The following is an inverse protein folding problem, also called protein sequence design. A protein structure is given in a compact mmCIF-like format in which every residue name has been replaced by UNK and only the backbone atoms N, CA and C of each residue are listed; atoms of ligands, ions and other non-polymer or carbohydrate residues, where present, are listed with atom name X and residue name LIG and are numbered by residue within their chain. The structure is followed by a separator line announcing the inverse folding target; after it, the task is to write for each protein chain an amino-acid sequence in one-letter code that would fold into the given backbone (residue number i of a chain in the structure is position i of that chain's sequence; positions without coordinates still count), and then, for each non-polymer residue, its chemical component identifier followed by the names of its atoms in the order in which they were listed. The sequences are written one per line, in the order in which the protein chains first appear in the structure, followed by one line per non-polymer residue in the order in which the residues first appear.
data_IF_972455235998
#
_entry.id   IF_972455235998
#
_cell.length_a   1.000
_cell.length_b   1.000
_cell.length_c   1.000
_cell.angle_alpha   90.00
_cell.angle_beta   90.00
_cell.angle_gamma   90.00
#
_symmetry.space_group_name_H-M   'P 1'
#
loop_
_entity.id
_entity.type
_entity.pdbx_description
1 polymer ?
#
# COMPACT_ATOMS: atom_id res chain seq x y z
N UNK A 1 27.05 -4.02 -20.70
CA UNK A 1 26.57 -3.63 -19.16
C UNK A 1 26.82 -4.28 -18.26
N UNK A 2 27.28 -4.78 -17.35
CA UNK A 2 27.07 -5.88 -16.55
C UNK A 2 26.29 -5.30 -15.08
N UNK A 3 24.80 -5.69 -15.10
CA UNK A 3 24.45 -5.09 -13.48
C UNK A 3 24.84 -6.08 -12.45
N UNK A 4 25.12 -6.03 -11.07
CA UNK A 4 24.96 -6.32 -10.33
C UNK A 4 24.06 -6.43 -9.30
N UNK A 5 23.50 -7.13 -8.26
CA UNK A 5 22.98 -7.13 -7.42
C UNK A 5 23.56 -6.48 -5.81
N UNK A 6 22.92 -5.70 -5.00
CA UNK A 6 23.32 -5.34 -3.86
C UNK A 6 22.19 -5.29 -3.04
N UNK A 7 22.36 -5.97 -1.97
CA UNK A 7 21.66 -5.80 -0.65
C UNK A 7 22.47 -5.36 0.56
N UNK A 8 21.47 -4.51 1.13
CA UNK A 8 21.71 -3.60 2.72
C UNK A 8 20.49 -4.14 3.66
N UNK A 9 21.13 -4.48 4.80
CA UNK A 9 20.81 -4.44 6.22
C UNK A 9 20.89 -4.64 7.26
N UNK A 10 20.89 -3.60 8.29
CA UNK A 10 19.71 -2.42 8.21
C UNK A 10 20.02 -1.75 6.74
N UNK A 11 18.94 -0.85 6.08
CA UNK A 11 19.20 0.63 4.80
C UNK A 11 19.98 1.04 5.35
N UNK A 12 20.83 2.05 4.73
CA UNK A 12 22.07 3.42 5.34
C UNK A 12 20.70 4.64 4.56
N UNK A 13 20.78 5.60 5.42
CA UNK A 13 20.14 6.78 4.48
C UNK A 13 20.95 7.50 3.13
N UNK A 14 21.72 6.79 2.72
CA UNK A 14 22.79 6.99 1.43
C UNK A 14 21.86 5.92 0.31
N UNK A 15 21.42 4.80 0.84
CA UNK A 15 20.67 3.99 -0.02
C UNK A 15 19.78 4.19 -0.19
N UNK A 16 18.42 4.56 0.57
CA UNK A 16 17.41 4.81 1.10
C UNK A 16 17.26 5.86 -0.20
N UNK A 17 17.81 7.07 -0.03
CA UNK A 17 18.41 8.29 -0.69
C UNK A 17 18.37 7.82 -2.34
N UNK A 18 18.83 6.74 -2.68
CA UNK A 18 19.19 6.12 -4.21
C UNK A 18 18.44 5.61 -4.85
N UNK A 19 17.64 4.79 -3.90
CA UNK A 19 16.28 3.99 -3.95
C UNK A 19 15.03 4.77 -4.56
N UNK A 20 14.97 5.89 -3.74
CA UNK A 20 14.07 6.85 -3.59
C UNK A 20 13.92 7.44 -4.88
N UNK A 21 15.12 8.13 -5.54
CA UNK A 21 15.66 8.69 -6.45
C UNK A 21 15.93 8.03 -8.23
N UNK A 22 15.49 6.38 -8.01
CA UNK A 22 14.93 5.34 -9.04
C UNK A 22 13.73 5.19 -8.96
N UNK A 23 13.07 5.12 -8.01
CA UNK A 23 11.49 4.70 -7.80
C UNK A 23 10.27 6.21 -7.63
N UNK A 24 10.21 6.66 -9.10
CA UNK A 24 9.38 7.90 -8.81
C UNK A 24 7.70 7.71 -8.94
N UNK A 25 7.44 6.53 -9.65
CA UNK A 25 6.14 6.09 -9.13
C UNK A 25 5.58 5.34 -8.07
N UNK A 26 6.64 4.87 -7.05
CA UNK A 26 6.47 4.17 -6.09
C UNK A 26 6.21 5.44 -4.74
N UNK A 27 5.55 5.16 -3.71
CA UNK A 27 5.45 6.24 -2.85
C UNK A 27 6.02 5.45 -1.67
N UNK A 28 6.15 4.31 -1.55
CA UNK A 28 6.65 2.86 -0.93
C UNK A 28 7.94 2.52 -0.82
N UNK A 29 8.95 3.17 -1.54
CA UNK A 29 10.26 3.52 -1.26
C UNK A 29 10.73 4.54 -1.47
N UNK A 30 10.17 5.11 -0.27
CA UNK A 30 11.00 6.64 0.47
C UNK A 30 11.51 6.26 1.80
N UNK A 31 12.56 7.35 2.11
CA UNK A 31 12.98 7.26 3.47
C UNK A 31 12.05 7.03 4.59
N UNK A 32 10.84 8.30 4.05
CA UNK A 32 9.96 8.40 4.97
C UNK A 32 8.93 7.43 5.62
N UNK A 33 8.85 6.58 3.95
CA UNK A 33 8.22 5.16 4.65
C UNK A 33 8.94 4.02 5.45
N UNK A 34 10.35 4.07 4.58
CA UNK A 34 10.98 3.44 5.70
C UNK A 34 11.37 3.80 6.89
N UNK A 35 11.33 4.85 7.27
CA UNK A 35 11.45 5.32 8.72
C UNK A 35 10.18 4.60 9.38
N UNK A 36 8.40 4.80 9.13
CA UNK A 36 7.48 4.24 9.32
C UNK A 36 7.60 2.70 10.10
N UNK A 37 8.06 2.01 8.54
CA UNK A 37 8.40 0.36 8.62
C UNK A 37 9.69 0.29 10.31
N UNK A 38 9.95 1.01 10.58
CA UNK A 38 11.38 0.67 11.53
C UNK A 38 10.57 1.21 12.50
N UNK A 39 9.96 1.80 12.86
CA UNK A 39 9.07 2.18 13.58
C UNK A 39 8.22 1.27 14.30
N UNK A 40 7.09 0.71 13.73
CA UNK A 40 6.92 -0.58 13.64
C UNK A 40 7.24 -2.05 13.94
N UNK A 41 8.66 -1.58 14.18
CA UNK A 41 9.29 -2.54 14.56
C UNK A 41 10.02 -3.59 13.62
N UNK A 42 9.72 -3.51 12.25
CA UNK A 42 10.68 -3.71 11.05
C UNK A 42 11.76 -3.18 10.75
N UNK A 43 12.62 -4.65 10.41
CA UNK A 43 14.27 -3.95 9.83
C UNK A 43 14.23 -3.71 8.29
N UNK A 44 14.45 -2.87 7.83
CA UNK A 44 14.38 -2.44 6.29
C UNK A 44 15.60 -2.73 5.93
N UNK A 45 15.39 -3.16 4.49
CA UNK A 45 16.52 -3.80 3.93
C UNK A 45 16.02 -2.79 2.24
N UNK A 46 17.57 -2.91 2.06
CA UNK A 46 17.30 -2.27 0.65
C UNK A 46 18.14 -3.71 -0.45
N UNK A 47 17.36 -3.50 -1.43
CA UNK A 47 17.71 -4.37 -2.90
C UNK A 47 17.81 -3.45 -4.33
N UNK A 48 18.25 -3.51 -4.71
CA UNK A 48 19.42 -2.74 -5.69
C UNK A 48 19.69 -3.70 -7.19
N UNK A 49 19.57 -3.12 -7.91
CA UNK A 49 20.77 -3.13 -9.50
C UNK A 49 21.18 -2.36 -9.27
N UNK A 50 22.57 -2.73 -9.72
CA UNK A 50 23.86 -1.02 -9.87
C UNK A 50 24.42 -1.94 -11.33
N UNK A 51 24.92 -0.86 -11.88
CA UNK A 51 25.64 -0.62 -13.02
C UNK A 51 26.70 -0.38 -12.50
N UNK A 52 28.55 -0.17 -13.16
CA UNK A 52 29.36 0.53 -12.60
C UNK A 52 29.47 2.07 -12.33
N UNK A 53 28.18 2.59 -12.31
CA UNK A 53 28.13 4.27 -11.93
C UNK A 53 27.25 4.51 -10.69
N UNK A 54 25.98 3.81 -11.26
CA UNK A 54 25.22 3.98 -10.23
C UNK A 54 24.17 2.97 -9.79
N UNK A 55 23.13 3.17 -8.73
CA UNK A 55 21.73 2.02 -8.90
C UNK A 55 20.72 2.48 -9.84
N UNK A 56 20.29 1.77 -10.69
CA UNK A 56 19.25 1.69 -11.67
C UNK A 56 18.02 1.43 -11.50
N UNK A 57 17.50 0.11 -10.71
CA UNK A 57 16.58 -0.05 -10.06
C UNK A 57 16.75 -0.60 -8.70
N UNK A 58 15.79 -0.50 -8.30
CA UNK A 58 16.15 -0.91 -6.68
C UNK A 58 14.43 -1.02 -5.56
N UNK A 59 13.90 -1.81 -4.96
CA UNK A 59 13.31 -1.08 -3.70
C UNK A 59 13.81 -1.70 -2.40
N UNK A 60 12.55 -1.53 -1.14
CA UNK A 60 12.64 -1.41 -0.12
C UNK A 60 12.09 -3.64 0.20
N UNK A 61 12.73 -3.79 0.73
CA UNK A 61 12.23 -5.26 1.61
C UNK A 61 12.00 -5.17 2.86
N UNK A 62 11.41 -5.62 3.51
CA UNK A 62 10.46 -5.30 5.21
C UNK A 62 11.00 -6.82 5.27
N UNK A 63 11.87 -6.80 6.78
CA UNK A 63 12.27 -7.93 7.20
C UNK A 63 11.67 -7.84 8.87
N UNK A 64 10.72 -8.94 8.77
CA UNK A 64 9.91 -9.12 10.14
C UNK A 64 10.91 -10.04 10.75
N UNK A 65 10.66 -9.72 12.18
CA UNK A 65 11.65 -10.61 13.49
C UNK A 65 10.99 -11.50 13.89
N UNK A 66 10.07 -12.48 13.37
CA UNK A 66 9.37 -14.01 14.15
C UNK A 66 10.52 -14.76 14.92
N UNK A 67 10.10 -15.04 16.20
CA UNK A 67 11.28 -16.11 16.75
C UNK A 67 11.44 -17.35 16.45
N UNK A 68 10.56 -17.96 15.24
CA UNK A 68 10.24 -19.20 14.46
C UNK A 68 10.73 -19.03 12.77
N UNK A 69 10.16 -18.11 12.66
CA UNK A 69 10.95 -17.79 11.23
C UNK A 69 11.09 -16.20 10.79
N UNK A 70 11.76 -15.92 9.65
CA UNK A 70 12.09 -14.75 9.71
C UNK A 70 10.95 -14.25 8.34
N UNK A 71 10.36 -13.60 7.69
CA UNK A 71 9.63 -13.36 6.54
C UNK A 71 10.09 -11.85 6.22
N UNK A 72 10.54 -12.01 5.01
CA UNK A 72 10.41 -11.08 4.19
C UNK A 72 9.24 -10.36 3.40
N UNK A 73 9.04 -9.06 3.07
CA UNK A 73 7.93 -8.50 2.38
C UNK A 73 8.35 -7.64 1.14
N UNK A 74 8.41 -7.67 0.28
CA UNK A 74 8.39 -6.34 -0.72
C UNK A 74 7.06 -5.92 -1.30
N UNK A 75 7.14 -4.80 -1.30
CA UNK A 75 6.00 -3.75 -1.12
C UNK A 75 5.49 -3.54 -2.36
N UNK A 76 6.54 -2.83 -3.15
CA UNK A 76 6.96 -2.35 -4.51
C UNK A 76 8.23 -2.28 -4.62
N UNK A 77 8.06 -4.10 -5.87
CA UNK A 77 9.23 -4.16 -6.56
C UNK A 77 9.35 -2.80 -7.74
N UNK A 78 10.47 -2.60 -8.68
CA UNK A 78 11.15 -1.97 -9.29
C UNK A 78 10.87 -2.59 -10.73
N UNK A 79 10.83 -1.93 -11.70
CA UNK A 79 10.44 -2.17 -12.92
C UNK A 79 12.31 -2.76 -13.40
N UNK A 80 12.06 -3.93 -13.74
CA UNK A 80 13.59 -4.26 -14.08
C UNK A 80 14.18 -4.49 -15.54
N UNK A 81 15.04 -4.40 -16.07
CA UNK A 81 15.57 -4.69 -17.21
C UNK A 81 16.16 -6.54 -17.33
N UNK A 82 16.72 -6.82 -16.09
CA UNK A 82 17.16 -8.14 -15.72
C UNK A 82 16.58 -8.40 -14.62
N UNK A 83 15.68 -9.17 -14.35
CA UNK A 83 14.81 -9.83 -13.43
C UNK A 83 15.40 -10.44 -13.11
N UNK A 84 15.97 -11.56 -13.71
CA UNK A 84 16.73 -13.42 -12.91
C UNK A 84 17.68 -12.52 -12.43
N UNK A 85 18.44 -11.75 -12.33
CA UNK A 85 19.60 -10.92 -11.56
C UNK A 85 19.49 -10.57 -10.18
N UNK A 86 18.03 -9.79 -10.23
CA UNK A 86 17.56 -9.41 -9.24
C UNK A 86 17.23 -10.09 -8.17
N UNK A 87 16.04 -10.83 -8.84
CA UNK A 87 15.35 -12.32 -7.87
C UNK A 87 16.29 -13.11 -7.67
N UNK A 88 17.51 -13.45 -8.38
CA UNK A 88 18.25 -14.47 -7.92
C UNK A 88 19.07 -13.87 -6.47
N UNK A 89 19.39 -12.58 -6.70
CA UNK A 89 20.02 -12.11 -5.60
C UNK A 89 19.15 -11.94 -4.36
N UNK A 90 17.91 -11.79 -4.34
CA UNK A 90 16.95 -11.98 -3.72
C UNK A 90 16.82 -13.11 -3.37
N UNK A 91 16.83 -13.87 -3.55
CA UNK A 91 16.66 -15.68 -2.91
C UNK A 91 18.26 -15.63 -2.18
N UNK A 92 19.13 -15.24 -3.04
CA UNK A 92 20.45 -15.41 -2.35
C UNK A 92 20.38 -14.84 -0.51
N UNK A 93 19.84 -13.12 -0.33
CA UNK A 93 19.61 -12.84 0.97
C UNK A 93 18.77 -13.37 1.70
N UNK A 94 17.61 -14.00 1.29
CA UNK A 94 17.06 -15.10 1.50
C UNK A 94 17.82 -15.92 2.21
N UNK A 95 18.02 -16.83 1.76
CA UNK A 95 19.60 -17.99 2.47
C UNK A 95 20.22 -17.60 3.54
N UNK A 96 20.82 -16.15 3.20
CA UNK A 96 21.57 -15.75 4.10
C UNK A 96 21.32 -15.43 5.55
N UNK A 97 19.88 -14.75 5.30
CA UNK A 97 19.42 -13.98 6.46
C UNK A 97 18.52 -15.14 7.33
N UNK A 98 18.35 -16.58 6.87
CA UNK A 98 17.48 -17.01 7.05
C UNK A 98 15.54 -16.90 6.86
N UNK A 99 15.69 -16.40 5.81
CA UNK A 99 14.38 -16.22 5.45
C UNK A 99 13.58 -17.14 5.43
N UNK A 100 12.32 -17.74 5.93
CA UNK A 100 11.47 -18.60 5.42
C UNK A 100 10.43 -18.38 4.60
N UNK A 101 9.56 -17.23 5.18
CA UNK A 101 8.26 -16.88 4.36
C UNK A 101 8.93 -15.34 3.43
N UNK A 102 8.59 -15.66 1.74
CA UNK A 102 8.84 -14.23 1.11
C UNK A 102 7.48 -13.84 1.01
N UNK A 103 7.22 -12.84 0.56
CA UNK A 103 5.91 -12.35 0.23
C UNK A 103 6.13 -11.34 -0.88
N UNK A 104 5.30 -11.21 -1.48
CA UNK A 104 5.95 -10.59 -3.06
C UNK A 104 4.63 -9.47 -3.30
N UNK A 105 4.73 -8.42 -3.47
CA UNK A 105 3.48 -7.26 -3.62
C UNK A 105 3.63 -6.43 -4.42
N UNK A 106 3.27 -6.13 -6.12
CA UNK A 106 3.25 -5.09 -6.84
C UNK A 106 2.81 -3.75 -6.74
N UNK A 107 2.27 -3.27 -5.12
CA UNK A 107 1.80 -1.91 -4.81
C UNK A 107 2.36 -1.01 -5.42
N UNK A 108 1.62 0.36 -6.02
CA UNK A 108 2.16 1.44 -6.56
C UNK A 108 3.84 0.98 -7.53
N UNK A 109 3.32 0.09 -8.31
CA UNK A 109 4.61 -0.49 -8.95
C UNK A 109 3.58 0.03 -10.61
N UNK A 110 4.58 0.28 -11.48
CA UNK A 110 4.25 0.38 -12.99
C UNK A 110 3.71 -1.12 -13.91
N UNK A 111 2.83 -1.65 -12.99
CA UNK A 111 2.61 -3.43 -13.48
C UNK A 111 3.54 -4.27 -13.02
N UNK A 112 4.26 -4.13 -12.72
CA UNK A 112 5.29 -5.11 -12.64
C UNK A 112 5.06 -6.54 -12.16
N UNK A 113 5.25 -7.65 -13.06
CA UNK A 113 4.32 -8.67 -12.60
C UNK A 113 5.52 -9.44 -11.61
N UNK A 114 5.06 -10.23 -10.27
CA UNK A 114 5.32 -10.76 -9.70
C UNK A 114 6.12 -12.28 -9.91
N UNK A 115 7.45 -12.07 -9.92
CA UNK A 115 8.21 -13.45 -10.28
C UNK A 115 7.68 -14.76 -9.98
N UNK A 116 7.79 -16.02 -10.88
CA UNK A 116 7.79 -17.42 -10.72
C UNK A 116 8.73 -17.54 -9.74
N UNK A 117 8.52 -18.14 -8.73
CA UNK A 117 9.72 -18.41 -7.45
C UNK A 117 9.39 -19.64 -7.10
N UNK A 118 10.95 -20.29 -7.06
CA UNK A 118 10.36 -21.75 -5.66
C UNK A 118 9.43 -21.72 -5.14
N UNK A 119 9.11 -22.38 -4.37
CA UNK A 119 8.08 -22.35 -3.32
C UNK A 119 6.58 -21.44 -2.90
N UNK A 120 5.98 -21.48 -4.16
CA UNK A 120 5.29 -20.42 -4.26
C UNK A 120 3.78 -21.30 -3.90
N UNK A 121 3.17 -20.61 -3.08
CA UNK A 121 2.28 -21.01 -1.90
C UNK A 121 0.81 -20.77 -2.76
N UNK A 122 0.53 -19.25 -2.80
CA UNK A 122 -0.25 -18.95 -3.50
C UNK A 122 0.19 -17.18 -3.90
N UNK A 123 -0.88 -16.99 -5.18
CA UNK A 123 -1.06 -15.99 -6.03
C UNK A 123 -2.07 -15.00 -5.84
N UNK A 124 -2.15 -14.38 -5.85
CA UNK A 124 -3.58 -13.87 -5.93
C UNK A 124 -3.63 -12.06 -7.13
N UNK A 125 -4.03 -12.10 -7.93
CA UNK A 125 -4.72 -11.13 -8.95
C UNK A 125 -5.26 -10.09 -8.25
N UNK A 126 -4.88 -8.73 -8.64
CA UNK A 126 -5.75 -7.10 -7.94
C UNK A 126 -5.35 -6.12 -9.23
N UNK A 127 -6.24 -5.00 -9.31
CA UNK A 127 -5.81 -4.08 -9.79
C UNK A 127 -5.64 -3.06 -9.21
N UNK A 128 -4.88 -1.94 -9.50
CA UNK A 128 -5.39 -0.57 -8.86
C UNK A 128 -5.37 0.39 -9.78
N UNK A 129 -5.82 2.01 -9.43
CA UNK A 129 -6.63 2.67 -10.11
C UNK A 129 -5.33 3.96 -10.56
N UNK A 130 -4.59 4.46 -11.28
CA UNK A 130 -4.01 5.38 -11.76
C UNK A 130 -4.36 6.88 -12.29
N UNK A 131 -4.37 7.89 -11.69
CA UNK A 131 -4.50 9.06 -12.34
C UNK A 131 -3.03 9.56 -12.77
N UNK A 132 -2.93 9.80 -13.49
CA UNK A 132 -1.76 10.86 -14.40
C UNK A 132 -1.84 12.21 -14.08
N UNK A 133 -1.19 12.95 -13.69
CA UNK A 133 -1.93 14.16 -12.73
C UNK A 133 -0.90 15.08 -13.85
N UNK A 134 -0.31 14.58 -14.45
CA UNK A 134 0.43 15.27 -15.18
C UNK A 134 -0.26 15.57 -16.97
N UNK A 135 -1.08 15.51 -16.70
CA UNK A 135 -2.20 15.58 -17.85
C UNK A 135 -2.82 16.87 -17.70
N UNK A 136 -3.29 17.48 -18.47
CA UNK A 136 -4.05 19.03 -18.76
C UNK A 136 -5.31 18.83 -17.88
N UNK A 137 -6.16 17.86 -18.70
CA UNK A 137 -7.49 17.50 -17.60
C UNK A 137 -7.55 16.23 -17.06
N UNK A 138 -6.50 16.04 -15.97
CA UNK A 138 -6.81 14.38 -15.45
C UNK A 138 -8.12 13.95 -14.78
N UNK A 139 -9.30 14.35 -14.94
CA UNK A 139 -10.53 14.24 -14.53
C UNK A 139 -11.31 14.48 -15.64
N UNK A 140 -11.08 14.79 -16.51
CA UNK A 140 -11.55 14.68 -18.47
C UNK A 140 -12.76 13.53 -18.48
N UNK A 141 -12.02 12.36 -17.97
CA UNK A 141 -13.10 11.67 -18.58
C UNK A 141 -14.07 10.13 -17.19
N UNK A 142 -14.22 11.36 -16.40
CA UNK A 142 -15.38 11.06 -15.04
C UNK A 142 -16.77 10.15 -15.48
N UNK A 143 -16.96 9.36 -14.80
CA UNK A 143 -17.81 8.32 -15.34
C UNK A 143 -19.37 9.40 -14.83
N UNK A 144 -20.48 9.08 -15.47
CA UNK A 144 -21.78 9.68 -14.62
C UNK A 144 -22.00 9.26 -13.44
N UNK A 145 -21.78 8.10 -13.04
CA UNK A 145 -21.99 7.92 -11.40
C UNK A 145 -20.99 8.99 -10.87
N UNK A 146 -19.79 9.33 -11.11
CA UNK A 146 -19.03 10.23 -10.18
C UNK A 146 -19.28 11.50 -10.36
N UNK A 147 -19.45 11.85 -11.69
CA UNK A 147 -20.18 13.68 -11.92
C UNK A 147 -20.95 13.59 -11.07
N UNK A 148 -22.81 12.68 -11.00
CA UNK A 148 -23.79 13.30 -9.99
C UNK A 148 -23.13 12.79 -8.86
N UNK A 149 -22.50 11.74 -8.45
CA UNK A 149 -22.08 12.26 -7.20
C UNK A 149 -21.34 13.79 -6.73
N UNK A 150 -20.28 14.17 -7.78
CA UNK A 150 -19.85 15.60 -7.44
C UNK A 150 -20.77 16.76 -7.39
N UNK A 151 -22.22 16.36 -8.65
CA UNK A 151 -23.15 17.54 -8.34
C UNK A 151 -23.96 17.17 -7.05
N UNK A 152 -24.18 16.03 -6.17
CA UNK A 152 -24.42 16.20 -4.59
C UNK A 152 -23.45 17.05 -3.48
N UNK A 153 -21.81 16.77 -4.01
CA UNK A 153 -21.01 17.28 -3.46
C UNK A 153 -21.18 18.41 -3.18
N UNK A 154 -21.46 19.47 -4.13
CA UNK A 154 -21.45 20.85 -4.36
C UNK A 154 -22.49 21.62 -3.48
N UNK A 155 -23.42 20.67 -3.10
CA UNK A 155 -24.57 21.21 -2.59
C UNK A 155 -24.41 20.85 -0.52
N UNK A 156 -23.10 20.23 -0.46
CA UNK A 156 -23.56 20.33 0.75
C UNK A 156 -22.20 20.77 0.81
N UNK A 157 -21.83 22.02 0.57
CA UNK A 157 -20.55 22.23 1.25
C UNK A 157 -19.76 22.17 1.39
N UNK A 158 -18.86 20.85 1.14
CA UNK A 158 -17.80 20.12 1.94
C UNK A 158 -16.64 20.93 1.60
N UNK A 159 -16.04 21.31 2.97
CA UNK A 159 -14.35 22.19 3.13
C UNK A 159 -13.29 21.14 3.25
N UNK A 160 -12.27 20.84 2.38
CA UNK A 160 -10.96 20.08 2.39
C UNK A 160 -10.25 20.66 3.45
N UNK A 161 -9.89 19.49 4.77
CA UNK A 161 -9.04 19.80 5.71
C UNK A 161 -7.87 18.35 5.07
N UNK A 162 -6.84 19.16 5.52
CA UNK A 162 -5.07 17.92 5.64
C UNK A 162 -4.86 18.37 6.96
N UNK A 163 -4.40 16.95 7.31
CA UNK A 163 -3.54 17.42 8.57
C UNK A 163 -2.73 15.96 8.60
N UNK A 164 -1.82 15.88 10.12
CA UNK A 164 -1.07 15.09 10.76
C UNK A 164 -1.26 14.58 12.05
N UNK A 165 -2.29 15.47 12.47
CA UNK A 165 -2.74 15.41 13.55
C UNK A 165 -3.73 14.08 14.20
N UNK A 166 -3.24 13.52 15.37
CA UNK A 166 -3.93 12.26 15.89
C UNK A 166 -5.64 12.36 16.20
N UNK A 167 -5.96 13.45 16.58
CA UNK A 167 -7.00 13.79 16.59
C UNK A 167 -7.97 13.24 15.14
N UNK A 168 -7.45 13.83 13.98
CA UNK A 168 -8.07 12.89 12.48
C UNK A 168 -7.51 11.86 12.33
N UNK A 169 -6.59 11.05 12.93
CA UNK A 169 -6.93 9.68 12.55
C UNK A 169 -7.86 9.13 13.63
N UNK A 170 -8.27 9.63 14.73
CA UNK A 170 -9.19 8.70 15.65
C UNK A 170 -10.49 8.77 14.75
N UNK A 171 -10.66 9.81 13.96
CA UNK A 171 -11.78 10.34 13.26
C UNK A 171 -11.80 9.46 11.81
N UNK A 172 -10.84 9.08 11.20
CA UNK A 172 -10.77 7.88 10.29
C UNK A 172 -10.98 7.05 10.64
N UNK A 173 -10.05 6.33 11.96
CA UNK A 173 -10.60 4.59 12.45
C UNK A 173 -12.46 4.66 12.72
N UNK A 174 -12.77 5.79 13.50
CA UNK A 174 -13.67 5.53 13.51
C UNK A 174 -15.13 5.97 12.32
N UNK A 175 -14.64 6.02 11.13
CA UNK A 175 -15.35 6.14 10.01
C UNK A 175 -14.89 5.02 8.96
N UNK A 176 -13.66 4.46 9.13
CA UNK A 176 -13.61 2.79 8.90
C UNK A 176 -14.06 1.80 9.66
N UNK A 177 -14.84 2.04 10.64
CA UNK A 177 -15.77 1.27 11.42
C UNK A 177 -17.13 1.36 10.83
N UNK A 178 -17.65 2.77 10.82
CA UNK A 178 -18.75 2.87 10.17
C UNK A 178 -19.32 2.84 8.38
N UNK A 179 -18.49 2.01 8.07
CA UNK A 179 -18.33 1.94 6.82
C UNK A 179 -18.12 -0.10 6.97
N UNK A 180 -17.39 -1.07 7.94
CA UNK A 180 -17.11 -2.12 8.51
C UNK A 180 -18.70 -2.45 8.77
N UNK A 181 -19.40 -1.28 9.73
CA UNK A 181 -20.75 -2.26 10.50
C UNK A 181 -22.07 -2.04 8.32
N UNK A 182 -21.99 -1.17 8.24
CA UNK A 182 -22.43 -0.77 7.32
C UNK A 182 -22.29 -2.40 6.44
N UNK A 183 -21.34 -2.99 6.09
CA UNK A 183 -20.88 -4.18 4.69
C UNK A 183 -21.54 -5.29 6.05
N UNK A 184 -21.30 -5.00 6.68
CA UNK A 184 -22.02 -6.33 7.93
C UNK A 184 -23.24 -6.28 7.69
N UNK A 185 -24.30 -4.84 8.01
CA UNK A 185 -25.95 -5.03 8.02
C UNK A 185 -26.15 -5.17 6.30
N UNK A 186 -25.39 -5.62 5.28
CA UNK A 186 -25.62 -5.98 4.15
C UNK A 186 -25.12 -7.13 3.41
N UNK A 187 -24.77 -8.57 4.74
CA UNK A 187 -24.92 -9.78 5.25
C UNK A 187 -23.12 -9.84 4.47
N UNK A 188 -22.38 -9.05 4.40
CA UNK A 188 -20.79 -9.33 3.90
C UNK A 188 -19.81 -9.75 5.44
N UNK A 189 -19.75 -11.16 5.18
CA UNK A 189 -18.83 -11.55 6.34
C UNK A 189 -17.47 -10.59 6.55
N UNK A 190 -16.97 -9.86 7.64
CA UNK A 190 -15.96 -9.17 7.88
C UNK A 190 -15.06 -9.55 9.31
N UNK A 191 -13.89 -10.19 8.92
CA UNK A 191 -13.25 -10.38 10.05
C UNK A 191 -13.23 -9.35 11.28
N UNK A 192 -13.58 -9.34 12.42
CA UNK A 192 -13.33 -8.51 13.90
C UNK A 192 -11.12 -9.12 14.13
N UNK A 193 -10.68 -8.21 14.09
CA UNK A 193 -9.68 -8.99 14.03
C UNK A 193 -8.81 -7.79 15.16
N UNK A 194 -9.05 -7.24 16.50
CA UNK A 194 -8.86 -6.33 17.41
C UNK A 194 -7.27 -5.53 17.09
N UNK A 195 -6.53 -6.86 17.02
CA UNK A 195 -5.38 -7.05 16.60
C UNK A 195 -4.37 -6.55 15.92
N UNK A 196 -5.29 -6.87 14.88
CA UNK A 196 -5.05 -6.46 13.00
C UNK A 196 -5.30 -4.85 13.65
N UNK A 197 -6.78 -4.36 14.45
CA UNK A 197 -7.40 -3.08 13.90
C UNK A 197 -5.75 -2.39 14.87
N UNK A 198 -5.19 -2.66 15.70
CA UNK A 198 -4.69 -2.36 16.52
C UNK A 198 -3.09 -2.11 15.84
N UNK A 199 -2.89 -2.85 15.32
CA UNK A 199 -1.21 -2.71 14.57
C UNK A 199 -1.40 -1.83 13.78
N UNK A 200 -2.72 -1.97 12.57
CA UNK A 200 -2.86 -0.87 11.77
C UNK A 200 -3.30 0.64 11.73
N UNK A 201 -3.42 0.77 13.40
CA UNK A 201 -3.91 2.05 13.91
C UNK A 201 -1.93 2.35 14.00
N UNK A 202 -1.12 1.53 14.59
CA UNK A 202 0.11 1.76 14.89
C UNK A 202 0.45 2.05 14.28
N UNK A 203 0.88 1.56 13.00
CA UNK A 203 1.44 2.04 11.88
C UNK A 203 0.88 2.93 11.51
N UNK A 204 -0.23 3.06 11.34
CA UNK A 204 -0.94 4.37 10.48
C UNK A 204 -0.32 6.11 11.45
N UNK A 205 0.33 5.70 12.68
CA UNK A 205 0.65 6.67 13.39
C UNK A 205 2.13 6.53 13.13
N UNK A 206 2.63 5.55 13.17
CA UNK A 206 4.43 5.64 12.60
C UNK A 206 4.27 6.34 11.41
N UNK A 207 3.15 6.17 9.81
CA UNK A 207 3.24 6.78 8.64
C UNK A 207 3.15 8.29 9.27
N UNK A 208 2.54 9.21 9.72
CA UNK A 208 1.90 10.36 9.67
C UNK A 208 3.27 11.10 9.98
N UNK A 209 3.43 10.19 11.86
CA UNK A 209 5.17 10.41 12.52
C UNK A 209 6.33 10.78 11.45
N UNK A 210 6.41 9.92 11.10
CA UNK A 210 7.79 9.70 9.49
C UNK A 210 7.79 11.28 8.26
N UNK A 211 6.32 11.31 8.32
CA UNK A 211 5.75 12.04 7.57
C UNK A 211 5.73 11.36 5.99
N UNK A 212 5.81 10.10 6.13
CA UNK A 212 5.42 9.27 4.56
C UNK A 212 3.66 9.75 4.46
N UNK A 213 2.61 9.93 5.22
CA UNK A 213 1.39 10.51 5.42
C UNK A 213 0.93 11.36 5.70
N UNK A 214 -0.48 11.87 5.40
CA UNK A 214 -1.20 12.55 5.36
C UNK A 214 -2.61 12.17 5.55
N UNK A 215 -3.42 12.77 6.26
CA UNK A 215 -5.24 12.72 6.23
C UNK A 215 -5.42 13.85 5.32
N UNK A 216 -6.57 13.24 4.73
CA UNK A 216 -7.52 14.30 3.63
C UNK A 216 -8.75 13.63 4.44
N UNK A 217 -9.51 14.90 4.64
CA UNK A 217 -10.65 14.70 4.73
C UNK A 217 -11.65 15.82 3.80
N UNK A 218 -13.05 15.54 4.04
CA UNK A 218 -14.07 16.69 3.64
C UNK A 218 -15.16 16.76 4.79
N UNK A 219 -15.05 17.70 5.29
CA UNK A 219 -15.64 18.26 6.52
C UNK A 219 -17.02 19.13 6.12
N UNK A 220 -17.95 18.59 6.77
CA UNK A 220 -19.57 19.70 6.74
C UNK A 220 -19.83 20.27 8.00
N UNK A 221 -19.57 21.36 8.16
CA UNK A 221 -20.02 22.11 9.54
C UNK A 221 -18.64 21.51 10.41
N UNK A 222 -18.92 20.93 11.31
CA UNK A 222 -18.32 20.47 12.49
C UNK A 222 -18.01 18.69 12.49
N UNK A 223 -18.65 18.08 11.23
CA UNK A 223 -18.49 16.38 11.24
C UNK A 223 -17.94 16.07 9.92
N UNK A 224 -16.77 15.39 9.95
CA UNK A 224 -16.25 14.73 9.20
C UNK A 224 -16.69 13.42 8.29
N UNK A 225 -16.97 13.83 7.09
CA UNK A 225 -17.60 13.03 5.97
C UNK A 225 -17.05 11.92 5.60
N UNK A 226 -15.78 12.06 5.01
CA UNK A 226 -14.88 10.71 4.57
C UNK A 226 -13.62 11.28 4.76
N UNK A 227 -12.53 10.55 5.20
CA UNK A 227 -11.15 10.49 5.62
C UNK A 227 -10.31 9.41 5.02
N UNK A 228 -9.08 9.83 4.41
CA UNK A 228 -8.64 9.01 3.37
C UNK A 228 -7.02 9.24 3.95
N UNK A 229 -6.42 8.33 4.24
CA UNK A 229 -4.69 8.43 4.73
C UNK A 229 -3.77 8.21 3.05
N UNK A 230 -3.74 9.23 2.82
CA UNK A 230 -2.52 9.31 1.52
C UNK A 230 -1.08 9.27 2.11
N UNK A 231 -0.21 7.87 1.70
CA UNK A 231 1.03 7.59 1.24
C UNK A 231 1.78 8.94 0.41
N UNK A 232 2.94 9.34 0.69
CA UNK A 232 3.43 10.14 -0.59
C UNK A 232 4.86 10.22 -0.78
N UNK A 233 5.33 10.56 -2.08
CA UNK A 233 6.52 10.48 -2.61
C UNK A 233 6.65 11.69 -2.55
N UNK A 234 7.82 12.86 -3.67
CA UNK A 234 8.03 13.91 -4.31
C UNK A 234 7.17 13.53 -5.45
N UNK A 235 6.89 12.35 -6.06
CA UNK A 235 6.00 12.94 -8.29
C UNK A 235 4.94 11.65 -7.77
N UNK A 236 4.41 10.78 -6.27
CA UNK A 236 3.74 9.68 -6.02
C UNK A 236 2.91 10.03 -4.82
N UNK A 237 1.42 9.92 -5.12
CA UNK A 237 0.99 9.56 -3.61
C UNK A 237 -0.16 8.51 -3.83
N UNK A 238 -0.42 7.96 -2.76
CA UNK A 238 -1.49 6.09 -2.98
C UNK A 238 -2.59 6.43 -1.68
N UNK A 239 -3.74 6.51 -1.77
CA UNK A 239 -4.14 6.29 -0.96
C UNK A 239 -4.71 4.94 -0.26
N UNK A 240 -3.98 4.45 0.64
CA UNK A 240 -3.99 3.52 1.40
C UNK A 240 -4.92 3.03 2.08
N UNK A 241 -6.15 3.97 2.95
CA UNK A 241 -7.15 3.07 3.67
C UNK A 241 -8.26 4.50 2.95
N UNK A 242 -9.41 4.36 3.69
CA UNK A 242 -10.91 5.29 3.95
C UNK A 242 -11.69 4.81 4.70
N UNK A 243 -12.48 5.67 4.89
CA UNK A 243 -13.50 6.06 5.55
C UNK A 243 -14.48 6.59 5.51
N UNK A 244 -15.61 6.25 5.36
CA UNK A 244 -16.83 7.06 4.91
C UNK A 244 -18.35 7.27 5.81
N UNK A 245 -18.86 8.59 6.23
CA UNK A 245 -19.88 8.14 6.96
C UNK A 245 -20.79 7.94 6.25
N UNK A 246 -22.39 7.60 7.19
CA UNK A 246 -23.35 7.12 6.13
C UNK A 246 -23.72 8.80 5.48
N UNK A 247 -23.83 10.01 6.08
CA UNK A 247 -24.16 10.95 5.30
C UNK A 247 -22.84 11.38 4.28
N UNK A 248 -22.08 11.29 4.60
CA UNK A 248 -21.12 11.24 3.21
C UNK A 248 -21.53 10.63 2.37
N UNK A 249 -21.88 9.37 2.53
CA UNK A 249 -22.16 8.37 1.62
C UNK A 249 -22.79 8.78 0.68
N UNK A 250 -24.09 9.78 0.88
CA UNK A 250 -25.77 9.95 0.72
C UNK A 250 -24.88 11.22 -0.03
N UNK A 251 -24.28 12.12 0.01
CA UNK A 251 -23.68 13.17 -0.75
C UNK A 251 -22.57 13.06 -1.10
N UNK A 252 -21.94 12.25 -1.84
CA UNK A 252 -20.92 12.07 -2.69
C UNK A 252 -19.44 12.64 -2.30
N UNK A 253 -19.48 12.25 -0.41
CA UNK A 253 -18.53 12.70 -0.31
C UNK A 253 -16.50 12.12 -0.65
N UNK A 254 -16.96 11.03 -0.81
CA UNK A 254 -15.38 10.57 -1.27
C UNK A 254 -15.00 11.06 -2.69
N UNK A 255 -16.20 10.73 -3.61
CA UNK A 255 -16.01 11.73 -5.07
C UNK A 255 -15.35 12.80 -5.04
N UNK A 256 -16.00 13.67 -3.96
CA UNK A 256 -15.53 14.87 -4.29
C UNK A 256 -13.97 15.16 -3.11
N UNK A 257 -13.68 14.18 -2.22
CA UNK A 257 -12.53 14.43 -1.43
C UNK A 257 -11.22 14.15 -2.47
N UNK A 258 -11.58 13.02 -3.13
CA UNK A 258 -11.00 12.18 -4.39
C UNK A 258 -10.71 13.59 -5.59
N UNK A 259 -11.37 14.60 -6.24
CA UNK A 259 -11.30 15.34 -7.09
C UNK A 259 -10.83 16.44 -6.45
N UNK A 260 -10.48 16.53 -5.12
CA UNK A 260 -10.07 18.10 -4.80
C UNK A 260 -8.43 17.76 -4.14
N UNK A 261 -8.64 16.25 -3.81
CA UNK A 261 -7.00 15.64 -3.51
C UNK A 261 -6.54 15.58 -4.89
N UNK A 262 -6.49 15.28 -6.57
CA UNK A 262 -6.46 15.18 -7.17
C UNK A 262 -5.67 16.65 -8.39
N UNK A 263 -6.83 17.34 -7.90
CA UNK A 263 -6.62 19.09 -8.08
C UNK A 263 -5.58 19.80 -7.04
N UNK A 264 -5.13 19.13 -6.06
CA UNK A 264 -4.12 19.83 -5.08
C UNK A 264 -2.94 19.15 -4.83
N UNK A 265 -2.72 18.01 -5.10
CA UNK A 265 -1.49 17.05 -5.59
C UNK A 265 -1.09 17.86 -6.76
N UNK A 266 -1.99 18.13 -7.90
CA UNK A 266 -1.63 18.08 -9.36
C UNK A 266 -0.09 19.67 -8.99
N UNK A 267 -0.96 20.68 -7.99
CA UNK A 267 -0.81 21.87 -7.81
C UNK A 267 0.58 21.99 -7.38
N UNK A 268 1.20 20.94 -6.44
CA UNK A 268 1.86 20.44 -5.75
C UNK A 268 3.03 19.73 -6.38
N UNK A 269 2.83 19.26 -7.83
CA UNK A 269 3.62 18.95 -8.62
C UNK A 269 3.57 17.15 -8.90
N UNK A 270 2.84 16.43 -7.61
CA UNK A 270 2.72 14.84 -8.00
C UNK A 270 2.03 14.81 -9.38
N UNK A 271 3.01 13.69 -9.52
CA UNK A 271 2.63 13.42 -10.92
C UNK A 271 1.45 12.13 -10.85
N UNK A 272 1.50 10.92 -10.46
CA UNK A 272 0.84 9.91 -9.88
C UNK A 272 0.05 9.99 -8.89
N UNK A 273 -1.68 9.65 -9.14
CA UNK A 273 -2.44 9.92 -7.90
C UNK A 273 -3.10 8.25 -8.40
N UNK A 274 -2.75 7.73 -6.95
CA UNK A 274 -2.97 6.04 -6.77
C UNK A 274 -4.09 6.06 -5.84
N UNK A 275 -5.47 5.81 -6.47
CA UNK A 275 -6.64 6.17 -5.92
C UNK A 275 -6.61 4.31 -5.12
N UNK A 276 -5.32 3.44 -5.16
CA UNK A 276 -5.42 2.25 -4.35
C UNK A 276 -6.71 1.01 -4.92
N UNK A 277 -5.91 -0.35 -4.60
CA UNK A 277 -5.76 -1.46 -5.35
C UNK A 277 -7.53 -1.68 -4.84
N UNK A 278 -8.14 -2.99 -5.40
CA UNK A 278 -9.46 -3.55 -5.61
C UNK A 278 -8.98 -5.06 -5.57
N UNK A 279 -9.73 -5.97 -5.11
CA UNK A 279 -9.55 -7.54 -5.72
C UNK A 279 -10.80 -7.79 -6.84
N UNK A 280 -10.66 -8.86 -6.97
CA UNK A 280 -11.61 -9.37 -8.49
C UNK A 280 -12.75 -9.06 -7.93
N UNK A 281 -13.33 -9.43 -6.73
CA UNK A 281 -14.58 -9.84 -6.03
C UNK A 281 -15.19 -8.29 -5.95
N UNK A 282 -14.35 -7.56 -5.68
CA UNK A 282 -14.79 -6.20 -5.26
C UNK A 282 -15.34 -5.33 -5.96
N UNK A 283 -16.09 -5.28 -7.10
CA UNK A 283 -17.10 -5.06 -7.96
C UNK A 283 -17.34 -3.40 -7.68
N UNK A 284 -17.95 -3.01 -6.52
CA UNK A 284 -18.36 -2.14 -6.10
C UNK A 284 -17.57 -0.96 -5.89
N UNK A 285 -16.31 -1.16 -5.12
CA UNK A 285 -15.11 -0.86 -5.30
C UNK A 285 -13.99 -0.52 -6.58
N UNK A 286 -14.35 -1.36 -6.97
CA UNK A 286 -13.22 -1.46 -9.06
C UNK A 286 -14.49 -0.30 -9.94
N UNK A 287 -15.49 -0.26 -9.54
CA UNK A 287 -16.56 0.42 -10.31
C UNK A 287 -16.69 2.09 -9.77
N UNK A 288 -16.14 2.73 -8.66
CA UNK A 288 -16.16 3.55 -7.98
C UNK A 288 -15.10 4.15 -8.94
N UNK A 289 -13.85 3.41 -8.02
CA UNK A 289 -12.07 4.00 -8.60
C UNK A 289 -12.01 4.14 -10.27
N UNK A 290 -12.51 3.33 -10.91
CA UNK A 290 -12.33 3.17 -12.70
C UNK A 290 -13.67 4.60 -13.04
N UNK A 291 -14.31 4.93 -12.33
CA UNK A 291 -15.11 5.69 -12.61
C UNK A 291 -14.38 7.20 -12.41
N UNK A 292 -13.41 7.19 -12.20
CA UNK A 292 -12.48 8.54 -12.35
C UNK A 292 -11.56 8.56 -13.60
N UNK A 293 -11.74 7.90 -14.15
CA UNK A 293 -11.56 7.66 -15.56
C UNK A 293 -9.37 7.31 -16.03
N UNK A 294 -8.88 6.82 -14.10
CA UNK A 294 -7.42 6.26 -14.32
C UNK A 294 -7.23 5.58 -15.31
N UNK A 295 -6.12 4.85 -15.40
CA UNK A 295 -5.38 3.42 -15.68
C UNK A 295 -5.41 3.00 -14.68
N UNK A 296 -6.22 1.23 -15.32
CA UNK A 296 -6.12 0.35 -14.61
C UNK A 296 -4.99 -0.45 -14.93
N UNK A 297 -4.20 -0.52 -13.42
CA UNK A 297 -2.48 -1.23 -13.52
C UNK A 297 -3.20 -2.65 -12.74
N UNK A 298 -2.63 -3.85 -13.46
CA UNK A 298 -2.47 -5.28 -12.45
C UNK A 298 -1.12 -4.99 -11.69
N UNK A 299 -2.20 -5.84 -10.72
CA UNK A 299 -1.40 -6.25 -9.70
C UNK A 299 -1.02 -7.63 -9.10
N UNK A 300 0.06 -8.01 -8.55
CA UNK A 300 0.16 -9.32 -8.37
C UNK A 300 0.31 -9.24 -6.68
N UNK A 301 -0.08 -10.73 -6.02
CA UNK A 301 0.72 -10.99 -4.99
C UNK A 301 0.96 -12.39 -4.81
N UNK A 302 1.84 -12.49 -3.89
CA UNK A 302 2.22 -14.04 -4.59
C UNK A 302 3.01 -14.15 -2.68
N UNK A 303 3.10 -15.55 -1.93
CA UNK A 303 4.00 -16.02 -1.02
C UNK A 303 4.63 -17.10 -1.26
N UNK A 304 6.00 -17.31 -1.03
CA UNK A 304 6.43 -18.13 -1.44
C UNK A 304 7.15 -18.70 0.04
N UNK A 305 6.88 -20.15 0.49
CA UNK A 305 8.28 -20.66 1.51
C UNK A 305 9.44 -20.95 0.64
N UNK A 306 10.25 -20.42 1.38
CA UNK A 306 11.58 -21.19 1.18
C UNK A 306 12.09 -21.40 2.28
N UNK A 307 11.70 -22.18 3.04
CA UNK A 307 12.11 -23.51 4.30
C UNK A 307 12.03 -24.68 3.68
N UNK A 308 12.83 -25.54 3.85
CA UNK A 308 13.17 -26.67 3.31
C UNK A 308 12.00 -27.88 3.53
N UNK A 309 12.00 -28.60 2.58
CA UNK A 309 10.74 -29.49 3.20
C UNK A 309 10.78 -30.41 4.71
N UNK A 310 11.68 -30.55 5.48
CA UNK A 310 11.86 -30.83 7.00
C UNK A 310 11.33 -30.03 7.95
N UNK A 311 12.07 -28.92 7.58
CA UNK A 311 11.43 -27.31 8.34
C UNK A 311 10.30 -27.10 8.26
N UNK A 312 9.37 -27.26 6.60
CA UNK A 312 7.66 -27.47 6.84
C UNK A 312 6.77 -28.15 7.61
N UNK A 313 7.44 -29.51 7.39
CA UNK A 313 7.35 -30.50 8.37
C UNK A 313 7.09 -30.31 9.88
N UNK A 314 7.96 -29.21 10.35
CA UNK A 314 8.18 -29.16 11.74
C UNK A 314 7.07 -27.85 11.73
N UNK A 315 7.09 -26.93 10.88
CA UNK A 315 5.78 -25.76 11.50
C UNK A 315 4.61 -26.40 11.27
N UNK A 316 4.38 -27.29 10.07
CA UNK A 316 2.80 -28.11 10.35
C UNK A 316 2.54 -28.70 11.54
N UNK A 317 3.31 -29.55 12.39
CA UNK A 317 3.48 -30.20 13.41
C UNK A 317 3.09 -29.19 14.64
N UNK A 318 4.06 -27.84 14.78
CA UNK A 318 3.75 -26.88 15.37
C UNK A 318 2.61 -26.64 15.69
N UNK A 319 1.83 -26.14 14.14
CA UNK A 319 1.07 -25.55 14.04
C UNK A 319 -0.37 -26.12 14.64
N UNK A 320 -0.50 -27.77 14.60
CA UNK A 320 -1.48 -28.29 14.93
C UNK A 320 -0.92 -28.66 16.60
N UNK A 321 -0.29 -28.73 16.61
CA UNK A 321 -0.03 -28.41 18.74
C UNK A 321 -0.95 -27.35 18.75
N UNK A 322 -0.43 -26.26 18.74
CA UNK A 322 -0.91 -24.99 19.48
C UNK A 322 -2.40 -25.09 18.48
N UNK A 323 -3.38 -25.65 17.55
CA UNK A 323 -4.65 -25.55 17.71
C UNK A 323 -5.26 -26.63 18.66
N UNK A 324 -5.08 -27.82 18.55
CA UNK A 324 -4.85 -28.54 19.67
C UNK A 324 -4.97 -28.08 21.54
N UNK A 325 -3.98 -27.19 21.89
CA UNK A 325 -3.77 -26.28 22.89
C UNK A 325 -4.92 -25.24 23.20
N UNK A 326 -5.24 -24.51 21.99
CA UNK A 326 -6.01 -23.40 22.40
C UNK A 326 -7.53 -24.02 22.05
N UNK A 327 -7.68 -25.34 21.75
CA UNK A 327 -9.17 -25.85 22.05
C UNK A 327 -9.65 -26.35 23.44
N UNK A 328 -8.77 -26.41 23.68
CA UNK A 328 -9.04 -26.65 25.54
C UNK A 328 -8.78 -24.99 26.47
#
# INVERSE_FOLDING_TARGET
MTLKFEAATPATPAQLAAIERVNHYSPFNTAAWAAACAEAGQTVCTFALRDDVAIVAGCLGLLGTGRLSRRLEVVSPPRLSQPSVFWDGVLDFCRAQQVWDLELRSYGSEGVEVPALPGELTRRKRCEFVLDLSLPDPLANLSESVRRNLRRARKAGFALHRTREQAALEDHFRLIQASMNRRQARGETIPADEAEEAEARGFSQALLKSGAAEIFQAIAGQSVMTSYVVVRSAFSACTCSSGVAPDGLRHGASAWLLTELAGLLKREGTRWLNLGGAGEDETGIQSFKSGFGGQIVALEEATFSLASPARQKLRTAARMIRQMVSSF
#
